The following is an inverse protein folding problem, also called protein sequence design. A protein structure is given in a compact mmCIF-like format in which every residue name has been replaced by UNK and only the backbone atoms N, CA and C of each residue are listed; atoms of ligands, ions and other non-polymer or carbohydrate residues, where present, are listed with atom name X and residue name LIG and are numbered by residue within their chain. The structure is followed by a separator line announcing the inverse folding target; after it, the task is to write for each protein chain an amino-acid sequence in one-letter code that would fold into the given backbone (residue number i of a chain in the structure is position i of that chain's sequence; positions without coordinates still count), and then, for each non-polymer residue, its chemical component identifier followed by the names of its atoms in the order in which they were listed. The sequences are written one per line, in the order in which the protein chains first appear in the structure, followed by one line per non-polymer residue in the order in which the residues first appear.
data_IF_010269465658
#
_entry.id   IF_010269465658
#
_cell.length_a   1.000
_cell.length_b   1.000
_cell.length_c   1.000
_cell.angle_alpha   90.00
_cell.angle_beta   90.00
_cell.angle_gamma   90.00
#
_symmetry.space_group_name_H-M   'P 1'
#
loop_
_entity.id
_entity.type
_entity.pdbx_description
1 polymer ?
#
# COMPACT_ATOMS: atom_id res chain seq x y z
N UNK A 1 -15.63 -3.67 41.03
CA UNK A 1 -14.98 -3.76 39.86
C UNK A 1 -15.35 -2.71 39.02
N UNK A 2 -14.14 -1.99 38.74
CA UNK A 2 -14.33 -0.95 38.01
C UNK A 2 -14.08 -1.32 36.49
N UNK A 3 -15.47 -0.85 35.77
CA UNK A 3 -15.36 -1.01 34.01
C UNK A 3 -14.69 -0.22 33.17
N UNK A 4 -13.42 -1.20 32.76
CA UNK A 4 -12.61 -0.04 31.76
C UNK A 4 -13.11 -0.53 30.41
N UNK A 5 -14.05 0.60 29.91
CA UNK A 5 -13.93 0.61 28.85
C UNK A 5 -12.68 0.48 27.23
N UNK A 6 -12.56 -0.69 26.44
CA UNK A 6 -10.87 -0.23 25.48
C UNK A 6 -11.78 -0.05 24.38
N UNK A 7 -11.55 1.16 23.48
CA UNK A 7 -12.03 1.29 22.03
C UNK A 7 -10.42 1.25 21.29
N UNK A 8 -10.75 0.42 20.33
CA UNK A 8 -9.40 -0.18 19.51
C UNK A 8 -9.79 0.46 18.17
N UNK A 9 -9.02 1.20 17.70
CA UNK A 9 -9.27 1.36 16.00
C UNK A 9 -9.14 0.08 15.07
N UNK A 10 -9.75 -0.34 14.00
CA UNK A 10 -9.47 -1.17 12.70
C UNK A 10 -8.42 -2.04 12.91
N UNK A 11 -6.99 -0.81 13.06
CA UNK A 11 -5.60 -1.87 12.86
C UNK A 11 -5.62 -2.55 13.73
N UNK A 12 -5.35 -1.70 15.19
CA UNK A 12 -5.47 -2.03 16.80
C UNK A 12 -6.65 -3.12 17.30
N UNK A 13 -7.52 -3.42 16.45
CA UNK A 13 -8.29 -4.35 17.04
C UNK A 13 -7.94 -5.73 16.17
N UNK A 14 -7.21 -5.67 14.86
CA UNK A 14 -6.74 -6.42 14.08
C UNK A 14 -5.83 -7.53 14.37
N UNK A 15 -4.83 -6.24 14.62
CA UNK A 15 -3.36 -6.72 15.15
C UNK A 15 -3.91 -7.22 16.65
N UNK A 16 -4.57 -6.91 17.27
CA UNK A 16 -4.44 -7.68 18.75
C UNK A 16 -5.12 -8.82 18.83
N UNK A 17 -6.27 -9.11 17.48
CA UNK A 17 -6.99 -10.31 17.43
C UNK A 17 -6.26 -11.16 17.08
N UNK A 18 -5.04 -11.03 15.76
CA UNK A 18 -4.21 -12.17 14.99
C UNK A 18 -2.98 -12.24 16.41
N UNK A 19 -2.81 -11.08 16.79
CA UNK A 19 -1.96 -11.84 18.43
C UNK A 19 -2.85 -12.49 19.40
N UNK A 20 -4.27 -12.96 19.70
CA UNK A 20 -4.43 -13.38 20.52
C UNK A 20 -4.54 -14.97 20.14
N UNK A 21 -5.41 -14.79 18.98
CA UNK A 21 -5.30 -16.19 18.12
C UNK A 21 -3.92 -17.03 18.09
N UNK A 22 -2.75 -16.42 18.11
CA UNK A 22 -1.08 -16.74 17.70
C UNK A 22 -0.76 -17.49 19.16
N UNK A 23 -1.37 -16.94 20.59
CA UNK A 23 -1.51 -17.54 21.90
C UNK A 23 -2.44 -18.15 22.36
N UNK A 24 -3.15 -18.74 21.72
CA UNK A 24 -4.63 -19.03 22.09
C UNK A 24 -5.37 -18.83 22.78
N UNK A 25 -5.51 -17.14 22.67
CA UNK A 25 -6.43 -16.60 23.85
C UNK A 25 -7.64 -16.33 22.92
N UNK A 26 -8.98 -15.54 23.47
CA UNK A 26 -9.77 -14.36 22.82
C UNK A 26 -9.30 -13.34 22.91
N UNK A 27 -9.76 -12.13 22.17
CA UNK A 27 -9.29 -10.95 22.34
C UNK A 27 -9.59 -10.27 23.12
N UNK A 28 -10.81 -10.64 24.30
CA UNK A 28 -10.65 -9.86 25.08
C UNK A 28 -10.17 -10.49 26.45
N UNK A 29 -9.66 -12.00 26.20
CA UNK A 29 -9.01 -12.44 27.40
C UNK A 29 -7.11 -12.08 27.49
N UNK A 30 -7.16 -11.77 25.76
CA UNK A 30 -5.75 -10.73 25.58
C UNK A 30 -5.63 -9.64 26.41
N UNK A 31 -6.67 -8.90 25.68
CA UNK A 31 -7.04 -7.45 26.39
C UNK A 31 -6.66 -7.15 27.52
N UNK A 32 -7.87 -8.09 28.74
CA UNK A 32 -7.77 -8.05 30.02
C UNK A 32 -6.20 -8.61 30.52
N UNK A 33 -5.12 -9.33 30.00
CA UNK A 33 -4.64 -9.52 30.42
C UNK A 33 -3.55 -8.49 30.21
N UNK A 34 -3.25 -7.28 29.15
CA UNK A 34 -2.86 -6.37 28.70
C UNK A 34 -3.10 -5.02 29.60
N UNK A 35 -4.42 -5.00 30.11
CA UNK A 35 -4.87 -3.78 30.98
C UNK A 35 -4.71 -4.60 32.78
N UNK A 36 -4.63 -5.63 32.78
CA UNK A 36 -4.31 -6.22 34.34
C UNK A 36 -2.88 -5.74 34.49
N UNK A 37 -1.98 -5.93 33.77
CA UNK A 37 -0.81 -5.32 33.82
C UNK A 37 -0.45 -4.38 34.17
N UNK A 38 -1.66 -3.45 34.16
CA UNK A 38 -1.33 -1.72 34.71
C UNK A 38 -1.95 -1.83 36.24
N UNK A 39 -2.89 -2.63 36.69
CA UNK A 39 -3.25 -2.77 37.72
C UNK A 39 -4.61 -3.55 37.91
N UNK A 40 -4.72 -4.32 39.29
CA UNK A 40 -5.52 -5.47 39.80
C UNK A 40 -6.93 -4.79 39.58
N UNK A 41 -8.46 -5.02 38.83
CA UNK A 41 -9.71 -5.10 39.52
C UNK A 41 -10.31 -4.62 38.56
N UNK A 42 -9.87 -4.47 37.00
CA UNK A 42 -10.95 -4.44 36.06
C UNK A 42 -11.69 -5.22 35.09
N UNK A 43 -12.30 -5.10 34.88
CA UNK A 43 -12.84 -5.93 33.69
C UNK A 43 -12.94 -5.05 32.42
N UNK A 44 -13.05 -5.90 31.11
CA UNK A 44 -12.72 -4.85 30.18
C UNK A 44 -13.63 -5.80 28.87
N UNK A 45 -14.68 -4.70 28.68
CA UNK A 45 -15.60 -5.55 27.73
C UNK A 45 -15.40 -4.52 26.50
N UNK A 46 -15.18 -5.36 25.50
CA UNK A 46 -14.86 -5.25 24.11
C UNK A 46 -16.63 -5.26 23.43
N UNK A 47 -16.79 -4.21 22.84
CA UNK A 47 -18.05 -4.89 21.90
C UNK A 47 -17.97 -4.41 20.15
N UNK A 48 -18.07 -5.10 19.55
CA UNK A 48 -17.85 -5.24 18.23
C UNK A 48 -19.12 -6.03 17.69
N UNK A 49 -19.67 -5.55 16.16
CA UNK A 49 -20.45 -5.79 15.17
C UNK A 49 -20.18 -6.30 13.97
N UNK A 50 -20.13 -7.65 13.06
CA UNK A 50 -20.21 -7.70 12.25
C UNK A 50 -21.27 -7.81 11.19
N UNK A 51 -20.93 -6.80 10.40
CA UNK A 51 -22.24 -6.34 9.30
C UNK A 51 -22.41 -7.70 8.37
N UNK A 52 -23.64 -7.89 8.23
CA UNK A 52 -24.76 -8.78 7.50
C UNK A 52 -25.41 -8.54 6.18
N UNK A 53 -26.02 -8.88 5.55
CA UNK A 53 -26.47 -8.46 4.38
C UNK A 53 -27.50 -8.14 4.68
N UNK A 54 -27.88 -6.93 4.42
CA UNK A 54 -28.87 -5.86 4.45
C UNK A 54 -28.86 -5.04 5.74
N UNK A 55 -27.46 -5.15 6.30
CA UNK A 55 -27.41 -4.07 7.23
C UNK A 55 -26.79 -2.51 6.75
N UNK A 56 -27.75 -1.84 7.61
CA UNK A 56 -27.39 -0.02 7.31
C UNK A 56 -26.31 0.45 9.14
N UNK A 57 -26.07 1.22 9.20
CA UNK A 57 -25.15 2.21 10.50
C UNK A 57 -26.46 2.20 10.97
N UNK A 58 -27.90 2.61 10.48
CA UNK A 58 -28.67 2.62 11.53
C UNK A 58 -29.72 1.66 11.90
N UNK A 59 -29.73 0.50 10.87
CA UNK A 59 -29.93 -0.87 11.52
C UNK A 59 -29.40 -1.55 12.23
N UNK A 60 -28.05 -0.99 12.40
CA UNK A 60 -27.34 -1.64 13.51
C UNK A 60 -27.13 -0.59 14.59
N UNK A 61 -27.42 0.21 14.72
CA UNK A 61 -27.54 1.42 15.51
C UNK A 61 -28.69 0.94 16.16
N UNK A 62 -30.03 1.11 15.75
CA UNK A 62 -31.81 0.10 16.51
C UNK A 62 -31.34 -0.74 17.06
N UNK A 63 -30.31 -2.03 16.78
CA UNK A 63 -30.73 -3.37 17.34
C UNK A 63 -29.33 -3.03 18.64
N UNK A 64 -28.36 -2.30 18.60
CA UNK A 64 -27.02 -2.09 19.44
C UNK A 64 -28.13 -1.49 20.59
N UNK A 65 -28.32 0.05 20.54
CA UNK A 65 -28.92 1.24 20.76
C UNK A 65 -30.48 1.18 21.03
N UNK A 66 -31.35 0.97 20.35
CA UNK A 66 -32.85 0.53 20.62
C UNK A 66 -32.92 2.42 19.12
N UNK A 67 -32.30 3.07 19.31
CA UNK A 67 -32.77 3.91 18.25
C UNK A 67 -31.24 4.08 16.87
N UNK A 68 -32.17 3.98 15.59
CA UNK A 68 -31.29 3.72 14.48
C UNK A 68 -30.64 5.63 14.42
N UNK A 69 -30.66 6.78 15.15
CA UNK A 69 -30.40 7.85 15.05
C UNK A 69 -29.35 7.87 15.84
N UNK A 70 -28.60 7.34 16.39
CA UNK A 70 -27.23 7.30 17.02
C UNK A 70 -26.41 5.83 16.54
N UNK A 71 -26.41 6.31 14.57
CA UNK A 71 -25.31 5.43 14.09
C UNK A 71 -23.95 6.29 14.01
N UNK A 72 -24.40 7.88 14.17
CA UNK A 72 -23.07 8.77 14.23
C UNK A 72 -21.96 8.26 14.93
N UNK A 73 -22.07 7.87 16.27
CA UNK A 73 -21.58 6.91 17.20
C UNK A 73 -21.05 5.81 16.59
N UNK A 74 -21.48 4.94 15.84
CA UNK A 74 -20.97 4.18 15.15
C UNK A 74 -19.81 4.32 14.08
N UNK A 75 -20.40 5.33 13.30
CA UNK A 75 -19.92 5.81 11.98
C UNK A 75 -18.33 6.64 12.85
N UNK A 76 -18.53 7.84 13.64
CA UNK A 76 -17.38 7.74 14.12
C UNK A 76 -16.41 6.90 15.17
N UNK A 77 -16.76 6.21 16.10
CA UNK A 77 -15.99 5.11 16.59
C UNK A 77 -14.98 4.45 15.17
N UNK A 78 -15.89 4.25 14.25
CA UNK A 78 -14.82 3.19 13.12
C UNK A 78 -14.39 4.45 11.78
N UNK A 79 -14.37 5.51 12.04
CA UNK A 79 -13.63 6.51 11.21
C UNK A 79 -14.58 6.24 9.83
N UNK A 80 -15.68 6.31 9.36
CA UNK A 80 -16.75 5.64 8.24
C UNK A 80 -16.74 7.04 7.95
N UNK A 81 -16.36 7.51 6.82
CA UNK A 81 -16.72 8.92 5.89
C UNK A 81 -17.75 9.10 5.15
N UNK A 82 -18.63 7.48 4.90
CA UNK A 82 -20.12 7.58 4.73
C UNK A 82 -20.50 6.80 5.48
N UNK A 83 -21.48 7.28 5.53
CA UNK A 83 -22.38 5.98 6.80
C UNK A 83 -23.03 4.69 5.74
N UNK A 84 -23.18 5.24 4.16
CA UNK A 84 -23.52 4.34 3.51
C UNK A 84 -22.90 3.19 2.77
N UNK A 85 -21.13 3.47 3.55
CA UNK A 85 -20.62 2.19 2.86
C UNK A 85 -20.17 1.32 4.03
N UNK A 86 -21.00 0.35 4.25
CA UNK A 86 -20.62 -0.62 4.93
C UNK A 86 -20.99 -1.92 4.46
N UNK A 87 -20.41 -3.30 4.86
CA UNK A 87 -20.08 -4.48 3.33
C UNK A 87 -20.24 -5.37 4.94
N UNK A 88 -20.88 -6.60 3.87
CA UNK A 88 -20.99 -7.74 4.33
C UNK A 88 -19.63 -8.41 5.24
N UNK A 89 -19.37 -8.97 6.40
CA UNK A 89 -18.25 -9.06 6.84
C UNK A 89 -17.28 -8.29 7.67
N UNK A 90 -17.87 -6.77 7.59
CA UNK A 90 -17.02 -5.66 7.82
C UNK A 90 -17.13 -5.69 9.56
N UNK A 91 -16.53 -5.75 10.39
CA UNK A 91 -16.41 -5.37 11.51
C UNK A 91 -16.90 -3.92 12.55
N UNK A 92 -17.48 -3.54 13.16
CA UNK A 92 -17.90 -2.43 13.47
C UNK A 92 -17.39 -2.38 14.77
N UNK A 93 -16.47 -1.39 15.63
CA UNK A 93 -16.52 -1.15 17.09
C UNK A 93 -17.70 -0.53 17.06
N UNK A 94 -18.35 -0.77 18.18
CA UNK A 94 -19.76 -0.15 18.83
C UNK A 94 -19.57 0.21 20.34
N UNK A 95 -19.54 1.23 20.25
CA UNK A 95 -19.18 2.25 21.38
C UNK A 95 -20.37 2.21 22.71
N UNK A 96 -20.03 2.41 24.03
CA UNK A 96 -21.42 2.13 25.16
C UNK A 96 -21.31 3.83 24.79
N UNK A 97 -22.98 4.37 24.94
CA UNK A 97 -23.72 5.21 25.02
C UNK A 97 -23.18 5.41 26.21
N UNK A 98 -22.61 6.84 27.07
CA UNK A 98 -22.42 7.21 28.28
C UNK A 98 -24.18 7.68 27.98
N UNK A 99 -24.71 7.34 29.77
CA UNK A 99 -26.05 8.14 29.89
C UNK A 99 -25.19 9.66 30.60
N UNK A 100 -25.35 10.49 29.71
CA UNK A 100 -25.35 11.53 29.75
C UNK A 100 -26.22 12.36 30.78
N UNK A 101 -25.80 12.86 31.84
CA UNK A 101 -26.57 14.32 32.87
C UNK A 101 -26.85 14.96 31.63
N UNK A 102 -28.05 16.00 31.99
CA UNK A 102 -28.69 16.81 31.28
C UNK A 102 -27.77 18.06 31.22
N UNK A 103 -27.18 18.35 29.94
CA UNK A 103 -27.16 19.54 29.92
C UNK A 103 -27.27 20.75 29.33
N UNK A 104 -27.23 21.69 29.43
CA UNK A 104 -28.64 22.78 28.99
C UNK A 104 -28.12 23.06 27.42
N UNK A 105 -29.19 23.36 26.85
CA UNK A 105 -29.27 24.24 25.74
C UNK A 105 -28.38 24.98 25.06
N UNK A 106 -28.02 24.81 24.09
CA UNK A 106 -26.96 26.11 23.41
C UNK A 106 -27.91 27.05 22.95
N UNK A 107 -27.87 28.14 23.08
CA UNK A 107 -27.75 29.69 22.52
C UNK A 107 -27.16 29.50 21.37
N UNK A 108 -28.57 30.01 20.37
CA UNK A 108 -28.07 30.35 18.90
C UNK A 108 -27.11 31.13 18.29
N UNK A 109 -26.40 30.88 17.40
CA UNK A 109 -24.91 31.62 16.79
C UNK A 109 -25.92 32.61 16.12
N UNK A 110 -24.64 33.11 15.53
CA UNK A 110 -25.14 34.71 15.01
C UNK A 110 -24.73 34.09 13.27
N UNK A 111 -26.00 34.86 12.29
CA UNK A 111 -25.62 34.31 10.98
C UNK A 111 -24.05 34.94 10.44
N UNK A 112 -23.84 33.94 9.26
CA UNK A 112 -22.19 34.35 8.96
C UNK A 112 -22.47 35.81 7.75
N UNK A 113 -21.63 36.76 7.69
CA UNK A 113 -21.72 38.27 6.73
C UNK A 113 -20.65 37.38 5.87
N UNK A 114 -21.53 38.19 4.38
CA UNK A 114 -21.03 37.76 3.31
C UNK A 114 -19.50 38.28 2.98
N UNK A 115 -18.46 37.53 2.65
CA UNK A 115 -17.10 37.55 2.03
C UNK A 115 -16.98 38.19 0.48
N UNK A 116 -16.82 39.25 0.48
CA UNK A 116 -17.22 39.77 -1.12
C UNK A 116 -15.97 38.77 -1.96
N UNK A 117 -16.69 38.75 -3.46
CA UNK A 117 -16.08 38.12 -4.69
C UNK A 117 -14.90 38.47 -4.98
N UNK A 118 -13.51 37.59 -5.53
CA UNK A 118 -12.55 37.81 -5.70
C UNK A 118 -12.27 38.96 -7.13
N UNK A 119 -11.34 40.05 -7.68
CA UNK A 119 -11.55 40.05 -8.99
C UNK A 119 -11.41 39.60 -9.89
N UNK A 120 -11.42 39.39 -10.95
CA UNK A 120 -10.87 38.81 -12.20
C UNK A 120 -9.34 38.81 -12.95
N UNK A 121 -8.94 37.89 -13.25
CA UNK A 121 -7.82 37.89 -13.80
C UNK A 121 -7.47 38.83 -15.11
N UNK A 122 -6.61 39.38 -15.24
CA UNK A 122 -6.11 39.88 -16.29
C UNK A 122 -5.62 39.09 -17.39
N UNK A 123 -5.62 39.18 -18.81
CA UNK A 123 -5.41 38.15 -19.88
C UNK A 123 -3.99 38.51 -19.88
N UNK A 124 -3.53 37.03 -19.89
CA UNK A 124 -1.91 37.08 -20.23
C UNK A 124 -1.92 36.76 -21.87
N UNK A 125 -0.44 37.93 -21.84
CA UNK A 125 -0.43 37.42 -23.40
C UNK A 125 -0.20 36.00 -24.03
N UNK A 126 -0.20 35.56 -25.28
CA UNK A 126 0.19 34.34 -25.94
C UNK A 126 1.51 34.42 -26.40
N UNK A 127 2.10 32.89 -26.09
CA UNK A 127 3.17 32.55 -26.24
C UNK A 127 3.96 32.93 -27.77
N UNK A 128 4.89 33.23 -28.10
CA UNK A 128 5.25 32.92 -29.25
C UNK A 128 5.96 31.40 -30.21
N UNK A 129 5.51 31.22 -31.16
CA UNK A 129 5.96 29.94 -31.68
C UNK A 129 7.66 30.29 -32.13
N UNK A 130 8.39 29.22 -31.61
CA UNK A 130 9.76 28.83 -31.79
C UNK A 130 10.01 28.43 -33.15
N UNK A 131 10.97 29.01 -33.17
CA UNK A 131 11.27 28.64 -34.74
C UNK A 131 12.29 27.27 -35.01
N UNK A 132 11.99 26.90 -36.33
CA UNK A 132 12.43 25.20 -36.42
C UNK A 132 13.91 25.18 -36.21
N UNK A 133 14.60 24.46 -35.69
CA UNK A 133 15.84 24.14 -35.79
C UNK A 133 16.67 23.67 -37.46
N UNK A 134 17.62 23.71 -37.61
CA UNK A 134 18.44 23.54 -39.01
C UNK A 134 18.83 21.98 -38.88
N UNK A 135 18.82 20.88 -40.39
CA UNK A 135 19.10 20.11 -39.41
C UNK A 135 20.97 19.40 -39.86
N UNK A 136 21.23 19.07 -38.69
CA UNK A 136 22.40 18.35 -38.46
C UNK A 136 22.53 17.17 -39.33
N UNK A 137 23.94 17.04 -39.88
CA UNK A 137 23.98 15.50 -40.62
C UNK A 137 24.48 14.83 -40.14
N UNK A 138 24.04 13.17 -40.77
CA UNK A 138 23.49 12.26 -40.09
C UNK A 138 25.20 11.70 -39.82
N UNK A 139 25.49 11.41 -38.39
CA UNK A 139 26.52 10.04 -37.85
C UNK A 139 26.86 8.87 -38.73
N UNK A 140 28.38 8.43 -39.32
CA UNK A 140 28.51 7.47 -39.53
C UNK A 140 28.70 6.66 -38.48
N UNK A 141 28.09 5.14 -38.66
CA UNK A 141 28.39 4.56 -37.66
C UNK A 141 29.77 3.70 -37.32
N UNK A 142 30.52 3.85 -36.35
CA UNK A 142 31.77 3.25 -35.62
C UNK A 142 31.62 1.57 -36.18
N UNK A 143 33.40 1.26 -35.57
CA UNK A 143 33.21 -0.08 -36.63
C UNK A 143 33.16 -0.89 -35.24
N UNK A 144 33.06 -2.47 -35.33
CA UNK A 144 32.93 -3.08 -33.81
C UNK A 144 33.56 -3.71 -33.29
N UNK A 145 33.58 -3.53 -31.94
CA UNK A 145 35.01 -3.45 -31.05
C UNK A 145 34.66 -5.33 -30.76
N UNK A 146 36.00 -5.90 -31.19
CA UNK A 146 36.26 -6.94 -31.14
C UNK A 146 36.06 -7.42 -29.47
N UNK A 147 35.42 -8.88 -29.71
CA UNK A 147 34.71 -9.87 -28.05
C UNK A 147 35.98 -9.62 -26.88
N UNK A 148 35.46 -8.94 -26.02
CA UNK A 148 36.52 -9.38 -24.95
C UNK A 148 37.45 -10.55 -24.23
N UNK A 149 38.20 -10.94 -23.31
CA UNK A 149 38.77 -12.50 -23.31
C UNK A 149 37.62 -12.90 -22.12
N UNK A 150 37.60 -13.59 -21.87
CA UNK A 150 36.67 -14.55 -20.40
C UNK A 150 37.09 -13.85 -19.54
N UNK A 151 36.45 -13.51 -18.49
CA UNK A 151 37.03 -12.89 -17.46
C UNK A 151 37.82 -14.03 -16.35
N UNK A 152 38.80 -14.09 -16.02
CA UNK A 152 39.42 -14.87 -14.95
C UNK A 152 38.48 -15.11 -13.56
N UNK A 153 38.60 -15.77 -12.58
CA UNK A 153 38.11 -15.66 -11.42
C UNK A 153 38.43 -14.89 -10.50
N UNK A 154 37.48 -14.19 -10.12
CA UNK A 154 37.32 -13.08 -9.27
C UNK A 154 38.18 -13.51 -7.90
N UNK A 155 39.06 -12.89 -7.31
CA UNK A 155 39.84 -13.52 -5.82
C UNK A 155 38.36 -13.40 -4.61
N UNK A 156 38.09 -13.95 -4.00
CA UNK A 156 36.88 -14.29 -2.68
C UNK A 156 37.37 -12.85 -2.16
N UNK A 157 35.93 -11.97 -2.29
CA UNK A 157 35.46 -10.68 -1.35
C UNK A 157 36.30 -10.89 -0.03
N UNK A 158 36.98 -10.34 0.32
CA UNK A 158 37.50 -9.86 2.22
C UNK A 158 36.17 -9.45 2.77
N UNK A 159 36.24 -10.14 3.75
CA UNK A 159 35.06 -9.09 4.90
C UNK A 159 34.89 -7.56 4.41
N UNK A 160 34.02 -7.07 4.01
CA UNK A 160 34.07 -5.78 3.51
C UNK A 160 32.74 -5.30 5.10
N UNK A 161 33.88 -4.00 5.81
CA UNK A 161 33.34 -3.73 7.14
C UNK A 161 32.03 -3.41 6.99
N UNK A 162 31.34 -4.08 7.84
CA UNK A 162 30.27 -3.73 7.88
C UNK A 162 29.78 -2.50 8.12
N UNK A 163 28.70 -1.80 6.96
CA UNK A 163 28.06 -0.21 6.95
C UNK A 163 27.45 -0.05 8.87
N UNK A 164 27.37 0.98 9.34
CA UNK A 164 26.36 1.13 10.43
C UNK A 164 24.56 0.51 10.08
N UNK A 165 24.69 0.07 11.15
CA UNK A 165 23.16 -0.62 11.69
C UNK A 165 22.67 1.09 11.00
N UNK A 166 21.80 1.18 10.03
CA UNK A 166 20.60 2.45 9.45
C UNK A 166 19.51 1.87 10.20
N UNK A 167 18.87 2.36 10.82
CA UNK A 167 17.34 2.16 10.92
C UNK A 167 16.25 2.21 10.05
N UNK A 168 15.71 0.99 9.75
CA UNK A 168 15.07 0.65 8.26
C UNK A 168 14.40 1.62 8.33
N UNK A 169 13.57 1.98 9.22
CA UNK A 169 12.32 3.12 9.27
C UNK A 169 12.75 4.43 9.55
N UNK A 170 13.77 4.93 9.47
CA UNK A 170 14.57 6.20 9.53
C UNK A 170 14.27 7.02 8.09
N UNK A 171 13.68 8.21 7.90
CA UNK A 171 13.55 8.74 6.87
C UNK A 171 14.51 9.00 6.28
N UNK A 172 14.10 8.85 4.54
CA UNK A 172 15.41 9.01 3.20
C UNK A 172 15.80 10.33 3.31
N UNK A 173 16.80 10.70 3.27
CA UNK A 173 17.58 11.90 2.76
C UNK A 173 17.01 12.52 1.50
N UNK A 174 16.63 13.95 1.25
CA UNK A 174 16.02 13.58 -0.13
C UNK A 174 14.97 13.04 -0.51
N UNK A 175 14.47 12.38 -0.13
CA UNK A 175 13.35 12.37 -0.61
C UNK A 175 11.80 13.29 -0.46
N UNK A 176 10.91 13.27 -0.89
CA UNK A 176 9.85 14.08 -0.75
C UNK A 176 8.55 13.44 -2.28
N UNK A 177 7.65 13.94 -1.83
CA UNK A 177 6.35 12.91 -2.45
C UNK A 177 5.24 14.32 -2.50
N UNK A 178 4.86 14.13 -3.95
CA UNK A 178 3.69 14.82 -4.44
C UNK A 178 2.08 13.67 -4.03
N UNK A 179 0.99 14.50 -5.01
CA UNK A 179 0.14 13.91 -4.64
C UNK A 179 -0.41 13.97 -6.74
N UNK A 180 -1.40 13.13 -6.90
CA UNK A 180 -1.62 13.00 -8.06
C UNK A 180 -3.52 12.85 -7.70
N UNK A 181 -4.24 13.37 -8.40
CA UNK A 181 -6.05 12.80 -8.48
C UNK A 181 -5.69 11.55 -9.19
N UNK A 182 -6.75 11.11 -8.60
CA UNK A 182 -6.92 9.68 -9.29
C UNK A 182 -7.94 9.76 -10.17
N UNK A 183 -7.95 9.27 -11.38
CA UNK A 183 -8.47 8.39 -12.62
C UNK A 183 -10.05 7.86 -12.26
N UNK A 184 -10.99 8.62 -12.55
CA UNK A 184 -12.40 7.55 -11.82
C UNK A 184 -12.89 8.01 -10.42
N UNK A 185 -12.96 7.18 -9.73
CA UNK A 185 -13.60 6.66 -8.74
C UNK A 185 -12.65 6.31 -7.59
N UNK A 186 -12.56 6.62 -6.28
CA UNK A 186 -11.87 5.89 -5.00
C UNK A 186 -12.22 4.13 -5.54
N UNK A 187 -10.99 3.06 -4.76
CA UNK A 187 -11.57 1.97 -4.94
C UNK A 187 -12.73 1.65 -3.56
N UNK A 188 -13.69 0.83 -4.46
CA UNK A 188 -15.06 0.46 -3.85
C UNK A 188 -14.94 -0.01 -1.89
N UNK A 189 -13.54 -0.04 -1.26
CA UNK A 189 -13.87 -0.42 -0.63
C UNK A 189 -12.31 -0.21 0.52
N UNK A 190 -12.23 0.48 1.87
CA UNK A 190 -11.10 0.42 2.47
C UNK A 190 -9.80 0.04 1.87
N UNK A 191 -8.92 0.65 1.69
CA UNK A 191 -7.79 0.10 0.86
C UNK A 191 -6.95 -1.25 1.45
N UNK A 192 -6.77 -0.85 3.04
CA UNK A 192 -6.56 -2.11 3.96
C UNK A 192 -7.33 -3.66 4.28
N UNK A 193 -8.76 -3.40 3.33
CA UNK A 193 -9.51 -4.24 3.65
C UNK A 193 -9.85 -5.21 2.29
N UNK A 194 -8.75 -4.18 1.12
CA UNK A 194 -9.38 -4.45 -0.65
C UNK A 194 -7.91 -5.69 -0.66
N UNK A 195 -8.90 -6.87 -0.69
CA UNK A 195 -7.70 -8.17 -1.53
C UNK A 195 -6.99 -7.89 -2.16
N UNK A 196 -7.22 -7.23 -3.40
CA UNK A 196 -6.38 -6.67 -4.65
C UNK A 196 -5.15 -5.51 -4.45
N UNK A 197 -5.42 -4.60 -3.28
CA UNK A 197 -4.30 -3.95 -3.11
C UNK A 197 -3.89 -4.12 -1.73
N UNK A 198 -4.05 -4.75 -1.14
CA UNK A 198 -3.13 -4.75 0.13
C UNK A 198 -3.10 -6.65 -0.37
N UNK A 199 -1.46 -7.05 -0.42
CA UNK A 199 -1.52 -8.21 -0.93
C UNK A 199 -1.61 -8.84 0.59
N UNK A 200 -1.19 -8.41 2.25
CA UNK A 200 -1.75 -9.55 3.49
C UNK A 200 -2.84 -10.17 3.03
N UNK A 201 -3.99 -9.70 3.04
CA UNK A 201 -5.58 -10.27 2.95
C UNK A 201 -5.52 -12.09 2.17
N UNK A 202 -4.77 -11.53 0.87
CA UNK A 202 -4.75 -12.84 -0.22
C UNK A 202 -3.84 -13.66 0.64
N UNK A 203 -2.77 -13.20 1.45
CA UNK A 203 -1.35 -14.39 1.73
C UNK A 203 -0.86 -15.22 1.10
N UNK A 204 -0.06 -15.90 1.28
CA UNK A 204 1.01 -16.69 -0.08
C UNK A 204 1.66 -17.46 1.12
N UNK A 205 2.00 -18.76 -0.06
CA UNK A 205 2.44 -20.29 0.60
C UNK A 205 4.11 -20.33 0.02
N UNK A 206 5.11 -20.62 0.22
CA UNK A 206 6.30 -20.84 -0.23
C UNK A 206 6.03 -21.90 -1.41
N UNK A 207 6.99 -22.06 -2.51
CA UNK A 207 7.26 -22.86 -3.41
C UNK A 207 8.54 -23.45 -3.52
N UNK A 208 8.41 -24.92 -3.93
CA UNK A 208 10.09 -25.82 -4.23
C UNK A 208 10.08 -25.36 -6.04
N UNK A 209 9.68 -24.20 -6.43
CA UNK A 209 10.19 -23.78 -7.78
C UNK A 209 11.76 -23.45 -7.89
N UNK A 210 12.50 -23.31 -8.86
CA UNK A 210 14.02 -22.86 -9.20
C UNK A 210 13.73 -21.26 -8.71
N UNK A 211 14.55 -20.92 -7.70
CA UNK A 211 15.35 -19.61 -7.89
C UNK A 211 16.13 -19.36 -8.55
N UNK A 212 15.99 -18.00 -9.76
CA UNK A 212 16.06 -17.56 -10.54
C UNK A 212 15.30 -17.04 -11.50
N UNK A 213 15.82 -16.35 -12.60
CA UNK A 213 15.19 -15.91 -13.88
C UNK A 213 14.99 -16.88 -14.25
N UNK A 214 13.39 -16.70 -15.29
CA UNK A 214 13.03 -17.64 -16.03
C UNK A 214 12.72 -17.12 -17.63
N UNK A 215 12.84 -17.85 -18.44
CA UNK A 215 12.65 -17.35 -19.91
C UNK A 215 11.01 -18.30 -20.15
N UNK A 216 10.09 -17.23 -20.61
CA UNK A 216 9.08 -17.94 -20.96
C UNK A 216 8.70 -17.23 -22.79
N UNK A 217 8.04 -17.78 -23.06
CA UNK A 217 7.65 -17.01 -24.46
C UNK A 217 6.38 -16.02 -24.74
N UNK A 218 5.89 -15.73 -25.73
CA UNK A 218 4.85 -15.00 -25.78
C UNK A 218 5.37 -13.32 -26.44
N UNK A 219 5.04 -12.33 -26.57
CA UNK A 219 5.15 -10.84 -26.90
C UNK A 219 5.99 -10.95 -25.46
N UNK A 220 6.14 -8.88 -25.79
CA UNK A 220 7.12 -8.65 -24.46
C UNK A 220 6.56 -7.22 -24.35
N UNK A 221 6.71 -6.21 -23.28
CA UNK A 221 6.34 -4.60 -23.00
C UNK A 221 7.35 -4.60 -22.94
N UNK A 222 7.78 -3.21 -23.75
CA UNK A 222 8.71 -2.44 -23.87
C UNK A 222 8.76 -1.49 -22.25
N UNK A 223 7.65 -1.35 -22.02
CA UNK A 223 7.09 -0.11 -20.86
C UNK A 223 6.87 -1.63 -19.93
N UNK A 224 7.19 -2.14 -19.80
CA UNK A 224 7.09 -3.23 -18.25
C UNK A 224 8.12 -3.08 -16.89
N UNK A 225 7.27 -2.73 -15.55
CA UNK A 225 8.08 -2.39 -14.65
C UNK A 225 9.56 -3.41 -14.81
N UNK A 226 10.74 -2.30 -14.70
CA UNK A 226 12.25 -3.39 -14.87
C UNK A 226 12.70 -3.30 -13.22
N UNK A 227 12.07 -4.71 -12.54
CA UNK A 227 12.44 -5.02 -11.26
C UNK A 227 13.82 -4.93 -10.51
N UNK A 228 15.11 -4.56 -11.60
CA UNK A 228 16.44 -4.54 -11.33
C UNK A 228 16.28 -3.37 -10.89
N UNK A 229 15.82 -2.39 -11.05
CA UNK A 229 15.72 -0.78 -10.77
C UNK A 229 15.13 -0.43 -9.39
N UNK A 230 15.00 -1.77 -8.86
CA UNK A 230 14.32 -1.74 -6.65
C UNK A 230 15.49 -1.36 -6.46
N UNK A 231 16.75 -1.54 -6.94
CA UNK A 231 18.08 -1.80 -5.87
C UNK A 231 18.59 -0.42 -7.07
N UNK A 232 19.44 0.40 -6.34
CA UNK A 232 20.48 1.59 -6.72
C UNK A 232 21.29 1.59 -7.73
N UNK A 233 21.77 0.20 -7.19
CA UNK A 233 22.70 0.17 -8.38
C UNK A 233 22.34 -1.10 -9.75
N UNK A 234 21.38 -1.02 -9.52
CA UNK A 234 20.40 -1.71 -10.79
C UNK A 234 21.23 -3.42 -11.01
N UNK A 235 21.43 -4.21 -9.77
CA UNK A 235 21.88 -5.48 -10.15
C UNK A 235 20.23 -6.24 -10.50
N UNK A 236 20.94 -7.67 -10.60
CA UNK A 236 19.96 -8.83 -10.99
C UNK A 236 19.52 -9.55 -9.42
N UNK A 237 18.53 -9.08 -8.91
CA UNK A 237 18.01 -10.13 -7.61
C UNK A 237 18.56 -10.93 -7.45
N UNK A 238 19.39 -11.39 -6.35
CA UNK A 238 19.46 -12.74 -6.25
C UNK A 238 17.80 -13.46 -5.36
N UNK A 239 17.36 -14.46 -6.18
CA UNK A 239 16.28 -14.74 -5.86
C UNK A 239 16.83 -15.76 -4.22
N UNK A 240 15.87 -15.76 -3.35
CA UNK A 240 15.88 -16.07 -1.81
C UNK A 240 14.99 -17.46 -1.51
N UNK A 241 13.80 -17.40 -1.89
CA UNK A 241 12.53 -17.63 -1.68
C UNK A 241 11.58 -17.37 -3.23
N UNK A 242 10.24 -18.18 -3.15
CA UNK A 242 9.66 -18.30 -4.66
C UNK A 242 8.42 -18.70 -3.50
N UNK A 243 7.45 -18.05 -4.16
CA UNK A 243 6.09 -18.00 -3.41
C UNK A 243 4.83 -18.08 -4.47
N UNK A 244 3.52 -18.66 -3.45
CA UNK A 244 2.41 -18.56 -4.93
C UNK A 244 1.07 -17.86 -3.66
N UNK A 245 1.12 -16.59 -3.95
CA UNK A 245 -0.29 -15.71 -3.58
C UNK A 245 -1.29 -16.45 -3.94
N UNK A 246 -2.36 -16.14 -2.89
CA UNK A 246 -3.74 -17.31 -2.93
C UNK A 246 -4.68 -16.10 -3.85
N UNK A 247 -5.64 -16.67 -4.38
CA UNK A 247 -6.87 -16.10 -4.68
C UNK A 247 -7.52 -15.17 -3.59
N UNK A 248 -8.52 -14.28 -3.95
CA UNK A 248 -9.89 -13.61 -3.24
C UNK A 248 -11.19 -14.15 -3.91
N UNK A 249 -11.50 -14.20 -3.33
CA UNK A 249 -12.90 -14.83 -3.70
C UNK A 249 -13.94 -13.30 -3.12
N UNK A 250 -14.46 -12.96 -4.29
CA UNK A 250 -15.30 -11.44 -3.83
C UNK A 250 -16.53 -11.84 -3.35
N UNK A 251 -16.91 -12.64 -3.56
CA UNK A 251 -18.72 -13.06 -3.47
C UNK A 251 -18.47 -13.16 -1.99
N UNK A 252 -17.39 -14.24 -1.47
CA UNK A 252 -17.24 -14.23 -0.14
C UNK A 252 -16.83 -13.19 0.46
N UNK A 253 -15.63 -12.53 -0.21
CA UNK A 253 -14.78 -11.58 0.72
C UNK A 253 -13.74 -11.83 1.51
N UNK A 254 -13.09 -12.90 1.16
CA UNK A 254 -12.11 -14.09 1.82
C UNK A 254 -11.52 -14.44 0.84
N UNK A 255 -10.13 -15.23 2.01
CA UNK A 255 -8.96 -15.71 0.89
C UNK A 255 -9.41 -16.78 0.58
N UNK A 256 -9.17 -17.17 -0.47
CA UNK A 256 -9.21 -18.31 -1.52
C UNK A 256 -7.91 -19.00 -1.54
N UNK A 257 -8.21 -20.39 -2.57
CA UNK A 257 -7.02 -21.20 -2.58
C UNK A 257 -5.52 -20.83 -3.49
N UNK A 258 -4.72 -20.87 -3.58
CA UNK A 258 -3.22 -20.62 -4.52
C UNK A 258 -3.93 -20.50 -5.69
N UNK A 259 -3.04 -19.31 -6.17
CA UNK A 259 -3.17 -18.98 -7.34
C UNK A 259 -2.23 -20.24 -8.43
N UNK A 260 -3.09 -20.80 -9.37
CA UNK A 260 -2.43 -21.43 -10.17
C UNK A 260 -2.11 -21.85 -11.52
N UNK A 261 -2.57 -20.58 -11.72
CA UNK A 261 -1.82 -20.03 -13.60
C UNK A 261 -0.05 -19.90 -13.39
N UNK A 262 0.61 -19.42 -12.45
CA UNK A 262 1.98 -19.61 -12.22
C UNK A 262 2.13 -20.16 -10.90
N UNK A 263 3.16 -21.04 -10.99
CA UNK A 263 3.84 -21.96 -9.81
C UNK A 263 4.71 -20.77 -9.24
N UNK A 264 4.72 -19.68 -9.23
CA UNK A 264 5.37 -18.31 -8.47
C UNK A 264 4.89 -17.40 -9.12
N UNK A 265 4.01 -16.49 -8.09
CA UNK A 265 3.79 -15.11 -8.67
C UNK A 265 4.12 -14.16 -7.36
N UNK A 266 4.99 -14.74 -6.26
CA UNK A 266 5.55 -13.48 -5.14
C UNK A 266 7.06 -14.08 -5.44
N UNK A 267 8.38 -13.12 -5.73
CA UNK A 267 9.59 -13.47 -5.43
C UNK A 267 10.23 -13.30 -4.34
N UNK A 268 10.93 -13.72 -3.52
CA UNK A 268 11.84 -12.77 -2.31
C UNK A 268 12.93 -12.89 -3.10
N UNK A 269 13.53 -11.62 -3.09
CA UNK A 269 14.70 -10.81 -3.35
C UNK A 269 15.94 -10.70 -2.09
N UNK A 270 16.93 -11.09 -2.18
CA UNK A 270 17.95 -10.69 -1.52
C UNK A 270 18.28 -9.26 -1.34
N UNK A 271 18.47 -8.77 0.14
CA UNK A 271 18.60 -7.46 0.48
C UNK A 271 19.91 -7.17 1.77
N UNK A 272 19.81 -6.03 1.88
CA UNK A 272 20.69 -6.23 3.21
C UNK A 272 19.69 -5.18 4.44
N UNK A 273 19.61 -5.17 5.51
CA UNK A 273 18.70 -4.52 6.16
C UNK A 273 19.09 -2.88 6.44
N UNK A 274 17.86 -2.22 6.24
CA UNK A 274 18.48 -0.63 5.88
C UNK A 274 18.45 -0.11 4.28
N UNK A 275 18.70 -1.25 3.82
CA UNK A 275 18.76 -0.74 1.83
C UNK A 275 17.68 -0.02 1.36
N UNK A 276 17.66 0.93 0.62
CA UNK A 276 16.70 1.41 0.43
C UNK A 276 16.29 0.82 -1.12
N UNK A 277 15.09 1.07 -1.43
CA UNK A 277 14.08 0.16 -1.89
C UNK A 277 13.58 1.46 -3.06
N UNK A 278 13.65 1.17 -4.58
CA UNK A 278 13.51 2.18 -5.27
C UNK A 278 12.07 1.62 -6.53
N UNK A 279 11.64 3.17 -7.18
CA UNK A 279 10.73 2.44 -7.86
C UNK A 279 11.34 1.90 -9.18
N UNK A 280 10.73 0.80 -9.73
CA UNK A 280 11.06 0.30 -10.68
C UNK A 280 10.97 1.04 -12.16
N UNK A 281 11.43 1.38 -12.54
CA UNK A 281 10.93 3.04 -13.91
C UNK A 281 10.79 1.59 -15.14
N UNK A 282 10.42 2.24 -15.63
CA UNK A 282 9.18 2.16 -16.56
C UNK A 282 8.60 2.93 -18.01
N UNK A 283 9.53 4.13 -17.61
CA UNK A 283 9.48 5.05 -18.77
C UNK A 283 7.72 6.19 -18.91
N UNK A 284 6.92 5.16 -17.97
CA UNK A 284 5.60 6.17 -17.82
C UNK A 284 5.80 7.74 -17.21
N UNK A 285 4.45 8.34 -17.49
CA UNK A 285 4.21 9.63 -17.01
C UNK A 285 2.70 9.57 -17.10
N UNK A 286 2.18 9.67 -16.26
CA UNK A 286 0.60 9.43 -15.63
C UNK A 286 0.23 10.88 -14.67
N UNK A 287 1.14 11.90 -15.08
CA UNK A 287 0.78 13.28 -15.01
C UNK A 287 2.23 14.12 -13.94
N UNK A 288 2.11 15.35 -13.96
CA UNK A 288 2.93 15.89 -13.73
C UNK A 288 4.16 14.94 -13.53
N UNK A 289 4.97 14.60 -14.37
CA UNK A 289 6.32 13.67 -14.40
C UNK A 289 5.92 13.05 -13.08
N UNK A 290 5.02 12.09 -12.74
CA UNK A 290 5.24 11.14 -12.14
C UNK A 290 4.56 10.10 -13.06
N UNK A 291 5.56 9.00 -12.16
CA UNK A 291 4.91 7.36 -12.73
C UNK A 291 4.24 6.40 -12.12
N UNK A 292 4.06 6.74 -10.71
CA UNK A 292 3.57 6.20 -9.75
C UNK A 292 2.72 6.70 -9.34
N UNK A 293 1.39 6.17 -8.74
CA UNK A 293 0.53 6.12 -7.91
C UNK A 293 0.61 5.11 -7.35
N UNK A 294 0.73 5.27 -5.46
CA UNK A 294 0.06 4.79 -4.24
C UNK A 294 -1.07 3.92 -3.84
N UNK A 295 -1.43 3.36 -4.05
CA UNK A 295 -2.73 2.55 -3.80
C UNK A 295 -2.47 1.85 -2.08
N UNK A 296 -1.90 1.82 -1.61
CA UNK A 296 -1.42 1.43 -0.46
C UNK A 296 0.16 1.20 0.61
N UNK A 297 0.08 1.88 1.30
CA UNK A 297 1.12 1.82 2.23
C UNK A 297 1.01 1.64 3.74
N UNK A 298 1.71 0.03 4.41
CA UNK A 298 1.71 0.64 5.43
C UNK A 298 3.17 0.80 6.26
N UNK A 299 3.56 0.76 7.07
CA UNK A 299 4.76 0.54 7.92
C UNK A 299 5.37 -0.51 7.11
N UNK A 300 4.78 -1.27 6.88
CA UNK A 300 5.68 -3.03 6.37
C UNK A 300 5.30 -3.12 5.41
N UNK A 301 4.90 -2.71 4.37
CA UNK A 301 4.42 -3.39 2.43
C UNK A 301 3.63 -1.92 1.93
N UNK A 302 3.84 -1.88 0.35
CA UNK A 302 3.35 -1.05 -0.33
C UNK A 302 2.84 -1.71 -1.48
N UNK A 303 2.18 -1.40 -1.98
CA UNK A 303 1.24 -1.00 -4.11
C UNK A 303 1.17 -0.08 -4.58
N UNK A 304 2.22 -0.47 -5.59
CA UNK A 304 2.70 1.21 -6.31
C UNK A 304 2.10 0.23 -7.66
N UNK A 305 1.37 1.59 -7.79
CA UNK A 305 0.63 1.84 -9.85
C UNK A 305 1.17 2.43 -10.75
N UNK A 306 0.98 1.70 -12.43
CA UNK A 306 1.71 2.72 -13.13
C UNK A 306 0.60 3.40 -13.84
N UNK A 307 -0.29 3.37 -13.57
CA UNK A 307 -1.70 4.28 -14.07
C UNK A 307 -2.26 5.31 -13.00
N UNK A 308 -3.34 5.87 -13.21
CA UNK A 308 -3.63 7.11 -12.63
C UNK A 308 -5.11 6.59 -11.99
N UNK A 309 -5.73 4.94 -12.03
CA UNK A 309 -6.44 4.71 -11.26
C UNK A 309 -6.25 3.85 -10.03
N UNK A 310 -7.32 4.41 -9.43
CA UNK A 310 -6.85 3.56 -7.63
C UNK A 310 -7.75 2.21 -7.69
N UNK A 311 -7.00 1.49 -8.79
CA UNK A 311 -7.15 -0.31 -8.85
C UNK A 311 -6.58 -0.48 -9.53
N UNK A 312 -5.71 -1.88 -9.22
CA UNK A 312 -5.05 -3.33 -10.14
C UNK A 312 -5.33 -3.35 -11.03
N UNK A 313 -7.15 -3.55 -11.33
CA UNK A 313 -7.61 -3.82 -12.49
C UNK A 313 -7.04 -3.50 -13.91
N UNK A 314 -6.11 -2.38 -14.16
CA UNK A 314 -5.93 -2.21 -15.47
C UNK A 314 -4.28 -1.55 -15.67
N UNK A 315 -3.16 -2.71 -16.16
CA UNK A 315 -2.20 -1.96 -16.43
C UNK A 315 -1.10 -3.10 -14.85
N UNK A 316 -0.33 -2.05 -15.17
CA UNK A 316 0.95 -2.66 -13.81
C UNK A 316 0.66 -2.12 -12.39
N UNK A 317 0.62 -3.05 -11.84
CA UNK A 317 0.80 -2.79 -10.45
C UNK A 317 2.14 -4.06 -9.53
N UNK A 318 2.80 -3.42 -8.18
CA UNK A 318 3.90 -4.08 -8.13
C UNK A 318 2.86 -4.15 -6.45
N UNK A 319 3.32 -5.53 -5.84
CA UNK A 319 2.91 -5.24 -3.90
C UNK A 319 4.83 -5.57 -3.96
N UNK A 320 4.64 -4.86 -2.83
CA UNK A 320 6.81 -5.05 -2.26
C UNK A 320 6.35 -5.07 -0.48
N UNK A 321 6.49 -6.37 -0.26
CA UNK A 321 6.34 -6.94 0.94
C UNK A 321 7.78 -6.95 1.81
N UNK A 322 8.07 -6.69 3.36
CA UNK A 322 9.38 -6.58 4.27
C UNK A 322 9.89 -5.29 3.63
N UNK A 323 9.31 -3.84 3.81
CA UNK A 323 10.14 -2.94 3.55
C UNK A 323 9.68 -1.94 4.85
N UNK A 324 10.01 -0.83 5.36
CA UNK A 324 9.92 0.32 6.21
C UNK A 324 9.30 0.96 5.25
N UNK A 325 8.22 1.32 4.56
CA UNK A 325 8.10 2.47 3.66
C UNK A 325 7.81 3.94 4.30
N UNK A 326 8.90 4.62 3.56
CA UNK A 326 9.03 5.83 4.02
C UNK A 326 7.95 6.65 5.09
N UNK A 327 8.86 7.27 5.85
CA UNK A 327 7.79 7.57 7.05
C UNK A 327 6.83 8.79 6.74
N UNK A 328 7.56 9.86 6.00
CA UNK A 328 6.58 10.82 5.20
C UNK A 328 5.75 10.64 3.97
N UNK A 329 6.09 9.72 3.17
CA UNK A 329 4.94 9.12 2.18
C UNK A 329 4.17 8.15 2.66
N UNK A 330 3.89 7.58 4.00
CA UNK A 330 3.01 6.96 4.58
C UNK A 330 2.19 7.78 5.12
N UNK A 331 2.75 9.02 5.82
CA UNK A 331 2.02 9.95 6.48
C UNK A 331 1.37 10.88 5.64
N UNK A 332 1.90 10.69 4.62
CA UNK A 332 0.70 11.53 2.93
C UNK A 332 0.25 10.36 2.60
N UNK A 333 0.26 9.10 2.44
CA UNK A 333 -0.72 8.07 2.13
C UNK A 333 -2.06 8.26 2.91
N UNK A 334 -1.65 8.12 4.39
CA UNK A 334 -3.17 7.98 5.52
C UNK A 334 -4.00 9.38 5.91
N UNK A 335 -3.29 10.47 5.52
CA UNK A 335 -3.71 11.56 5.12
C UNK A 335 -4.57 11.98 3.86
N UNK A 336 -4.51 11.37 2.92
CA UNK A 336 -5.22 10.95 1.31
C UNK A 336 -5.98 10.29 1.37
N UNK A 337 -5.94 9.17 2.11
CA UNK A 337 -6.67 7.80 2.57
C UNK A 337 -7.78 8.94 3.51
N UNK A 338 -7.91 9.44 4.82
CA UNK A 338 -8.61 10.08 5.25
C UNK A 338 -9.54 11.07 5.03
N UNK A 339 -9.03 11.58 3.78
CA UNK A 339 -9.61 12.99 2.87
C UNK A 339 -10.54 12.61 1.51
N UNK A 340 -10.68 10.47 1.87
CA UNK A 340 -11.20 10.24 0.82
C UNK A 340 -10.71 9.75 -0.25
N UNK A 341 -9.69 9.68 -0.40
CA UNK A 341 -9.01 9.54 -1.61
C UNK A 341 -8.35 9.60 -2.89
N UNK A 342 -9.49 11.07 -3.10
CA UNK A 342 -9.67 11.54 -4.40
C UNK A 342 -8.21 12.11 -5.17
N UNK A 343 -7.36 12.15 -4.03
CA UNK A 343 -5.69 12.29 -4.24
C UNK A 343 -5.01 10.95 -4.02
N UNK A 344 -3.86 10.89 -4.19
CA UNK A 344 -2.97 9.65 -3.98
C UNK A 344 -1.64 9.94 -3.74
N UNK A 345 -0.84 9.81 -2.64
CA UNK A 345 0.65 9.95 -3.34
C UNK A 345 1.08 10.15 -4.72
N UNK A 346 2.12 10.37 -5.21
CA UNK A 346 2.98 10.20 -6.51
C UNK A 346 3.92 10.19 -6.59
N UNK A 347 5.25 9.15 -7.24
CA UNK A 347 6.31 8.95 -6.97
C UNK A 347 6.77 9.12 -8.42
N UNK A 348 8.22 9.76 -8.67
CA UNK A 348 8.85 9.77 -9.75
C UNK A 348 9.92 8.45 -10.60
N UNK A 349 10.23 8.08 -10.77
CA UNK A 349 10.98 7.64 -11.51
C UNK A 349 12.28 7.22 -10.80
N UNK A 350 12.98 6.42 -10.10
CA UNK A 350 13.98 6.32 -9.48
C UNK A 350 13.87 6.95 -7.78
N UNK A 351 12.79 6.91 -7.21
CA UNK A 351 12.67 7.50 -5.84
C UNK A 351 12.40 6.50 -5.26
N UNK A 352 13.07 6.84 -3.79
CA UNK A 352 13.27 5.48 -2.77
C UNK A 352 11.51 5.61 -2.41
N UNK A 353 11.12 4.47 -2.14
CA UNK A 353 9.95 4.37 -1.46
C UNK A 353 9.84 3.98 0.68
N UNK A 354 10.75 3.28 0.53
CA UNK A 354 11.14 2.95 1.58
C UNK A 354 12.72 2.00 1.57
N UNK A 355 12.83 1.18 2.66
CA UNK A 355 13.60 0.64 3.26
C UNK A 355 13.48 -0.83 3.28
N UNK A 356 14.40 -1.74 3.03
CA UNK A 356 14.24 -3.30 3.44
C UNK A 356 14.49 -3.50 5.15
N UNK A 357 13.70 -4.17 5.55
CA UNK A 357 13.68 -3.99 7.46
C UNK A 357 14.35 -5.23 7.17
N UNK A 358 14.52 -6.55 6.84
CA UNK A 358 15.45 -7.79 6.81
C UNK A 358 16.53 -7.46 5.85
N UNK A 359 17.04 -9.01 5.47
CA UNK A 359 17.89 -9.78 4.24
C UNK A 359 16.71 -10.02 3.21
N UNK A 360 15.64 -9.85 3.15
CA UNK A 360 14.64 -9.91 2.04
C UNK A 360 13.28 -8.92 2.01
N UNK A 361 13.33 -8.57 0.96
CA UNK A 361 11.68 -8.17 0.46
C UNK A 361 11.45 -9.19 -0.51
N UNK A 362 10.12 -9.09 -0.56
CA UNK A 362 9.00 -10.31 -1.18
C UNK A 362 8.17 -9.37 -2.48
N UNK A 363 8.01 -9.11 -3.87
CA UNK A 363 7.72 -8.96 -4.89
C UNK A 363 6.75 -9.44 -5.59
N UNK A 364 5.47 -8.75 -5.77
CA UNK A 364 4.81 -9.44 -6.76
C UNK A 364 4.36 -8.35 -7.62
N UNK A 365 4.09 -9.16 -9.18
CA UNK A 365 3.62 -7.99 -10.38
C UNK A 365 2.17 -8.78 -10.14
N UNK A 366 1.35 -7.52 -10.83
CA UNK A 366 0.16 -7.85 -11.63
C UNK A 366 0.45 -7.02 -12.83
N UNK A 367 -0.52 -7.84 -13.81
CA UNK A 367 -0.22 -7.33 -14.81
C UNK A 367 -2.38 -7.26 -15.57
N UNK A 368 -2.85 -6.03 -15.15
CA UNK A 368 -4.23 -6.00 -15.62
C UNK A 368 -5.10 -6.88 -14.90
N UNK A 369 -4.94 -6.83 -13.50
CA UNK A 369 -5.50 -7.26 -12.47
C UNK A 369 -4.85 -8.51 -12.25
N UNK A 370 -4.30 -9.26 -12.92
CA UNK A 370 -3.35 -10.83 -13.52
C UNK A 370 -2.24 -10.84 -12.67
N UNK A 371 -1.92 -11.39 -11.85
CA UNK A 371 -0.71 -11.97 -10.70
C UNK A 371 0.14 -13.05 -12.10
N UNK A 372 1.40 -12.54 -12.35
CA UNK A 372 2.30 -12.75 -12.93
C UNK A 372 3.75 -13.39 -12.32
N UNK A 373 4.53 -14.50 -12.91
CA UNK A 373 5.33 -14.57 -12.64
C UNK A 373 6.74 -13.48 -12.43
N UNK A 374 7.35 -12.70 -11.03
CA UNK A 374 8.12 -11.91 -11.20
C UNK A 374 9.45 -12.48 -11.78
N UNK A 375 9.81 -13.88 -11.91
CA UNK A 375 11.02 -14.02 -12.70
C UNK A 375 11.18 -13.97 -14.17
N UNK A 376 10.35 -13.63 -14.97
CA UNK A 376 10.28 -14.11 -16.14
C UNK A 376 11.07 -12.53 -16.61
N UNK A 377 12.22 -12.91 -17.42
CA UNK A 377 13.45 -12.37 -18.34
C UNK A 377 13.13 -11.16 -18.38
N UNK A 378 11.85 -11.62 -20.00
CA UNK A 378 12.24 -11.00 -20.82
C UNK A 378 11.47 -9.26 -20.38
N UNK A 379 10.40 -10.09 -19.63
CA UNK A 379 9.41 -8.72 -19.48
C UNK A 379 9.91 -7.98 -17.92
N UNK A 380 10.55 -8.18 -17.58
CA UNK A 380 10.84 -7.63 -15.82
C UNK A 380 12.29 -7.27 -15.31
N UNK A 381 12.65 -8.02 -16.20
CA UNK A 381 14.60 -7.96 -15.88
C UNK A 381 15.45 -7.86 -17.75
N UNK A 382 14.87 -6.73 -18.34
CA UNK A 382 15.84 -6.20 -19.55
C UNK A 382 17.07 -6.51 -19.44
N UNK A 383 17.83 -6.82 -20.36
CA UNK A 383 19.22 -7.04 -20.20
C UNK A 383 20.07 -7.73 -19.22
N UNK A 384 19.04 -8.48 -19.02
CA UNK A 384 19.85 -9.55 -17.41
C UNK A 384 20.31 -11.32 -18.04
#
# INVERSE_FOLDING_TARGET
MQKIEVILDDGVYQAALNRAESEGKTLEGFIAKLVADYGEGYSVSVRSYTVKSGDSLARIAREMYGDPHLYPHIQEANNLTDPGRIWVGQVLVIPALEEAKPTPTPEPEPEPTPIPSPPEPEPVPAPTPPTPPEPEPEPTPPPTPPEPPKPKPAPEPKPQPSRPAVDPCAPITNESYGTLPIVGSPTDRPAHMHGDINLALRGFSKTDSTLGLIDMGGPTDSRAPQLARLFADYRTGVFTNVYRVNHWDWGSNARGGPIEDFKVTLAGLKVEPGEPIHIPDAGYDIGQGYQILVLYASKERITLKYTGEDTVATGYAIHVEGICAEPSLLTLYERMNREGRRHLPALRAGQAFGRAIGNEIKVAIRDTGRFMDPRVRKDWWAGR
#
